data_IF_621916205904
#
_entry.id   IF_621916205904
#
_cell.length_a   1.000
_cell.length_b   1.000
_cell.length_c   1.000
_cell.angle_alpha   90.00
_cell.angle_beta   90.00
_cell.angle_gamma   90.00
#
_symmetry.space_group_name_H-M   'P 1'
#
loop_
_entity.id
_entity.type
_entity.pdbx_description
1 polymer ?
#
# COMPACT_ATOMS: atom_id res chain seq x y z
N UNK A 1 -9.18 -16.60 -19.27
CA UNK A 1 -7.80 -17.30 -18.55
C UNK A 1 -6.39 -15.96 -18.82
N UNK A 2 -5.83 -15.00 -17.70
CA UNK A 2 -5.37 -14.69 -18.03
C UNK A 2 -4.29 -14.99 -16.44
N UNK A 3 -3.35 -16.06 -16.47
CA UNK A 3 -2.78 -16.92 -15.96
C UNK A 3 -1.39 -15.98 -15.82
N UNK A 4 -0.37 -15.67 -14.89
CA UNK A 4 0.64 -15.28 -14.17
C UNK A 4 1.71 -16.17 -15.16
N UNK A 5 2.47 -15.75 -16.14
CA UNK A 5 3.50 -16.30 -16.84
C UNK A 5 4.60 -15.96 -15.56
N UNK A 6 4.51 -17.56 -15.44
CA UNK A 6 5.57 -17.90 -14.75
C UNK A 6 7.06 -18.47 -15.32
N UNK A 7 7.92 -17.41 -15.62
CA UNK A 7 9.67 -17.53 -16.51
C UNK A 7 10.33 -18.45 -15.27
N UNK A 8 10.96 -19.41 -14.90
CA UNK A 8 11.59 -19.31 -14.08
C UNK A 8 12.82 -18.23 -13.73
N UNK A 9 12.68 -18.62 -12.02
CA UNK A 9 13.49 -18.12 -11.17
C UNK A 9 12.54 -16.98 -10.79
N UNK A 10 11.54 -16.97 -9.97
CA UNK A 10 10.59 -16.39 -8.86
C UNK A 10 10.13 -14.75 -9.20
N UNK A 11 10.45 -14.34 -10.32
CA UNK A 11 10.31 -12.95 -10.78
C UNK A 11 8.43 -13.45 -10.76
N UNK A 12 7.49 -12.99 -10.23
CA UNK A 12 5.97 -12.26 -10.12
C UNK A 12 6.45 -10.88 -11.07
N UNK A 13 5.70 -11.09 -12.41
CA UNK A 13 5.54 -9.86 -13.40
C UNK A 13 3.93 -9.62 -12.50
N UNK A 14 4.15 -8.24 -13.05
CA UNK A 14 2.54 -7.57 -12.64
C UNK A 14 1.65 -7.63 -13.79
N UNK A 15 0.39 -7.99 -13.91
CA UNK A 15 -0.63 -8.56 -14.78
C UNK A 15 -0.62 -6.81 -15.57
N UNK A 16 -0.93 -7.56 -16.68
CA UNK A 16 -1.01 -6.05 -17.43
C UNK A 16 -2.24 -5.19 -17.46
N UNK A 17 -3.44 -6.00 -16.54
CA UNK A 17 -4.25 -4.91 -16.06
C UNK A 17 -3.36 -3.84 -14.68
N UNK A 18 -2.68 -4.24 -14.37
CA UNK A 18 -2.17 -3.02 -13.65
C UNK A 18 -1.94 -1.49 -13.69
N UNK A 19 -2.47 -0.49 -12.36
CA UNK A 19 -2.67 0.73 -12.88
C UNK A 19 -1.38 1.07 -13.40
N UNK A 20 -1.65 2.41 -13.90
CA UNK A 20 0.05 2.55 -13.98
C UNK A 20 0.34 3.09 -12.74
N UNK A 21 0.20 3.83 -12.14
CA UNK A 21 0.58 4.78 -10.77
C UNK A 21 1.68 3.36 -10.17
N UNK A 22 0.72 1.93 -9.71
CA UNK A 22 1.11 1.39 -8.69
C UNK A 22 2.56 0.72 -9.77
N UNK A 23 2.63 1.15 -11.21
CA UNK A 23 3.51 0.73 -12.23
C UNK A 23 5.32 1.77 -11.16
N UNK A 24 5.10 2.90 -10.99
CA UNK A 24 5.77 3.91 -10.67
C UNK A 24 6.41 3.77 -9.17
N UNK A 25 5.31 3.10 -8.10
CA UNK A 25 6.07 2.77 -6.92
C UNK A 25 7.13 2.58 -6.28
N UNK A 26 7.42 1.29 -7.06
CA UNK A 26 8.92 0.96 -7.15
C UNK A 26 10.04 1.71 -6.94
N UNK A 27 10.17 2.31 -8.36
CA UNK A 27 11.06 3.33 -8.45
C UNK A 27 10.62 4.61 -7.41
N UNK A 28 9.75 4.89 -7.39
CA UNK A 28 9.49 6.34 -6.46
C UNK A 28 10.18 5.97 -5.03
N UNK A 29 9.54 5.01 -4.47
CA UNK A 29 10.05 4.44 -3.10
C UNK A 29 12.16 4.69 -3.02
N UNK A 30 12.26 4.40 -4.37
CA UNK A 30 14.02 4.51 -4.32
C UNK A 30 14.22 5.91 -3.83
N UNK A 31 13.62 6.42 -5.17
CA UNK A 31 13.77 8.50 -5.00
C UNK A 31 13.57 8.95 -3.55
N UNK A 32 12.36 8.70 -2.68
CA UNK A 32 12.01 9.29 -1.81
C UNK A 32 13.72 8.58 -0.50
N UNK A 33 13.14 7.70 -0.88
CA UNK A 33 14.92 7.05 0.43
C UNK A 33 15.57 7.13 0.07
N UNK A 34 16.56 7.37 -1.15
CA UNK A 34 17.75 8.63 -1.10
C UNK A 34 17.65 9.55 -1.35
N UNK A 35 16.55 10.34 -1.28
CA UNK A 35 16.39 12.00 -0.51
C UNK A 35 16.64 12.30 0.45
N UNK A 36 16.40 10.81 1.55
CA UNK A 36 16.86 10.97 3.33
C UNK A 36 18.31 10.00 3.34
N UNK A 37 18.93 9.74 2.22
CA UNK A 37 19.97 9.04 2.68
C UNK A 37 20.55 7.47 2.92
N UNK A 38 19.07 6.89 2.61
CA UNK A 38 18.85 5.09 2.49
C UNK A 38 19.09 4.45 1.64
N UNK A 39 19.55 3.85 0.98
CA UNK A 39 19.64 2.66 -0.02
C UNK A 39 19.22 1.94 0.53
N UNK A 40 18.38 0.85 -0.25
CA UNK A 40 17.67 0.03 0.40
C UNK A 40 18.01 -1.20 -0.70
N UNK A 41 18.57 -2.51 0.28
CA UNK A 41 18.60 -3.56 -0.61
C UNK A 41 17.86 -3.91 -1.43
N UNK A 42 18.34 -4.36 -2.90
CA UNK A 42 17.28 -4.82 -4.02
C UNK A 42 16.49 -6.10 -3.87
N UNK A 43 16.33 -6.66 -2.52
CA UNK A 43 15.65 -7.62 -1.92
C UNK A 43 14.31 -6.61 -1.44
N UNK A 44 14.39 -5.74 -0.74
CA UNK A 44 13.43 -4.93 0.10
C UNK A 44 12.40 -4.14 -0.94
N UNK A 45 13.17 -3.44 -1.47
CA UNK A 45 12.49 -2.88 -3.15
C UNK A 45 11.77 -4.04 -3.75
N UNK A 46 11.98 -5.54 -3.30
CA UNK A 46 11.12 -6.63 -4.15
C UNK A 46 9.69 -6.82 -3.51
N UNK A 47 10.41 -6.58 -1.94
CA UNK A 47 9.24 -6.79 -0.84
C UNK A 47 8.24 -5.70 -0.87
N UNK A 48 8.70 -4.40 -1.44
CA UNK A 48 7.85 -3.02 -1.10
C UNK A 48 6.89 -3.56 -2.42
N UNK A 49 7.64 -3.57 -3.72
CA UNK A 49 6.95 -4.11 -4.63
C UNK A 49 5.48 -5.19 -4.82
N UNK A 50 6.43 -6.29 -4.28
CA UNK A 50 5.45 -6.96 -3.84
C UNK A 50 3.66 -6.38 -2.82
N UNK A 51 4.08 -5.71 -1.93
CA UNK A 51 3.53 -5.20 -0.92
C UNK A 51 2.71 -4.17 -2.48
N UNK A 52 2.76 -3.39 -2.75
CA UNK A 52 2.57 -2.66 -3.69
C UNK A 52 1.57 -3.32 -4.55
N UNK A 53 2.00 -3.98 -5.84
CA UNK A 53 1.31 -4.80 -6.74
C UNK A 53 0.02 -6.17 -5.90
N UNK A 54 -0.07 -6.71 -4.62
CA UNK A 54 -0.72 -7.20 -4.04
C UNK A 54 -2.00 -6.41 -3.71
N UNK A 55 -2.12 -5.07 -2.99
CA UNK A 55 -2.54 -4.52 -3.31
C UNK A 55 -3.58 -3.79 -4.27
N UNK A 56 -2.78 -3.41 -5.43
CA UNK A 56 -3.69 -3.02 -6.44
C UNK A 56 -4.22 -3.71 -7.17
N UNK A 57 -3.99 -5.18 -6.51
CA UNK A 57 -4.55 -6.34 -7.47
C UNK A 57 -5.73 -6.53 -6.47
N UNK A 58 -5.62 -6.51 -5.19
CA UNK A 58 -6.88 -6.26 -4.33
C UNK A 58 -8.13 -5.66 -4.28
N UNK A 59 -7.67 -4.20 -4.67
CA UNK A 59 -8.40 -3.14 -4.76
C UNK A 59 -9.33 -3.34 -6.09
N UNK A 60 -8.16 -3.62 -7.18
CA UNK A 60 -8.81 -3.68 -8.30
C UNK A 60 -9.99 -4.40 -8.79
N UNK A 61 -10.00 -5.83 -7.70
CA UNK A 61 -10.68 -7.45 -7.66
C UNK A 61 -12.01 -6.83 -6.41
N UNK A 62 -11.42 -6.10 -5.68
CA UNK A 62 -12.81 -5.55 -4.86
C UNK A 62 -13.75 -4.62 -5.44
N UNK A 63 -13.01 -3.81 -6.55
CA UNK A 63 -14.06 -2.59 -7.28
C UNK A 63 -15.01 -3.43 -8.40
N UNK A 64 -14.24 -4.37 -8.83
CA UNK A 64 -14.76 -5.63 -10.01
C UNK A 64 -16.27 -6.17 -9.11
N UNK A 65 -16.26 -6.34 -8.15
CA UNK A 65 -17.28 -6.79 -7.01
C UNK A 65 -18.47 -6.00 -6.65
N UNK A 66 -19.70 -6.36 -7.47
CA UNK A 66 -20.69 -5.39 -7.09
C UNK A 66 -21.47 -5.43 -5.56
N UNK A 67 -21.55 -6.81 -5.29
CA UNK A 67 -22.19 -7.01 -3.99
C UNK A 67 -21.57 -6.95 -2.64
N UNK A 68 -22.09 -6.10 -1.66
CA UNK A 68 -20.99 -6.30 -0.29
C UNK A 68 -20.81 -7.01 0.08
N UNK A 69 -21.80 -8.48 0.21
CA UNK A 69 -21.37 -9.77 0.83
C UNK A 69 -20.08 -10.68 0.10
N UNK A 70 -20.15 -10.34 -1.19
CA UNK A 70 -18.91 -11.15 -2.08
C UNK A 70 -17.60 -10.62 -1.57
N UNK A 71 -17.51 -8.71 -1.52
CA UNK A 71 -16.74 -8.41 -0.74
C UNK A 71 -16.19 -8.62 0.06
N UNK A 72 -17.10 -8.82 1.04
CA UNK A 72 -16.79 -9.32 2.60
C UNK A 72 -16.15 -10.80 2.07
N UNK A 73 -16.51 -11.69 1.42
CA UNK A 73 -16.27 -13.04 1.60
C UNK A 73 -14.62 -12.98 0.67
N UNK A 74 -14.43 -12.39 0.20
CA UNK A 74 -13.13 -12.07 -0.65
C UNK A 74 -12.27 -11.69 0.27
N UNK A 75 -12.20 -10.22 1.48
CA UNK A 75 -11.32 -9.52 2.06
C UNK A 75 -11.56 -10.65 3.04
N UNK A 76 -12.18 -11.78 3.56
CA UNK A 76 -12.15 -13.00 4.58
C UNK A 76 -10.77 -13.43 3.60
N UNK A 77 -11.09 -14.37 2.53
CA UNK A 77 -10.20 -15.30 1.95
C UNK A 77 -9.37 -14.79 1.44
N UNK A 78 -8.89 -13.19 1.19
CA UNK A 78 -7.29 -12.72 1.05
C UNK A 78 -6.68 -12.94 2.65
N UNK A 79 -7.26 -12.75 3.90
CA UNK A 79 -6.58 -13.02 5.21
C UNK A 79 -6.41 -14.40 5.25
N UNK A 80 -7.13 -15.43 4.92
CA UNK A 80 -6.87 -16.48 5.09
C UNK A 80 -5.83 -17.14 4.34
N UNK A 81 -5.14 -16.83 3.25
CA UNK A 81 -4.24 -17.07 1.77
C UNK A 81 -3.27 -16.31 3.10
N UNK A 82 -3.52 -15.11 3.39
CA UNK A 82 -1.86 -15.00 4.27
C UNK A 82 -1.85 -16.01 5.70
N UNK A 83 -2.81 -16.54 5.65
CA UNK A 83 -2.68 -17.10 7.06
C UNK A 83 -1.94 -19.14 6.74
N UNK A 84 -2.24 -19.39 5.21
CA UNK A 84 -1.89 -20.43 4.71
C UNK A 84 -3.06 -21.19 4.81
N UNK A 85 -4.32 -20.63 4.71
CA UNK A 85 -5.28 -21.72 4.90
C UNK A 85 -6.07 -22.12 3.32
N UNK A 86 -6.60 -23.20 3.31
CA UNK A 86 -7.16 -23.45 1.90
C UNK A 86 -8.79 -22.67 1.66
N UNK A 87 -8.28 -21.51 0.88
CA UNK A 87 -9.92 -20.87 0.59
C UNK A 87 -10.13 -21.38 -1.09
N UNK A 88 -11.54 -21.37 -1.28
CA UNK A 88 -12.67 -21.82 -2.03
C UNK A 88 -12.74 -20.93 -3.12
N UNK A 89 -12.82 -19.64 -3.35
CA UNK A 89 -12.73 -18.82 -3.61
C UNK A 89 -12.35 -18.60 -5.15
N UNK A 90 -12.99 -18.16 -6.65
CA UNK A 90 -12.53 -18.72 -7.64
C UNK A 90 -12.70 -17.07 -7.55
N UNK A 91 -12.94 -15.75 -7.07
CA UNK A 91 -12.52 -14.54 -7.18
C UNK A 91 -11.00 -14.19 -6.57
N UNK A 92 -10.70 -15.24 -6.24
CA UNK A 92 -8.97 -15.09 -5.65
C UNK A 92 -8.14 -15.32 -6.89
N UNK A 93 -7.44 -14.35 -7.89
CA UNK A 93 -7.01 -15.19 -9.42
C UNK A 93 -5.44 -14.99 -8.75
N UNK A 94 -5.24 -16.49 -10.02
CA UNK A 94 -3.83 -16.86 -9.73
C UNK A 94 -2.55 -15.57 -9.10
N UNK A 95 -2.91 -14.32 -10.21
CA UNK A 95 -2.15 -13.48 -9.40
C UNK A 95 -2.00 -13.17 -8.29
N UNK A 96 -3.39 -12.50 -7.29
CA UNK A 96 -3.49 -12.32 -6.34
C UNK A 96 -2.59 -13.66 -5.66
N UNK A 97 -3.38 -14.51 -5.79
CA UNK A 97 -2.48 -15.95 -4.53
C UNK A 97 -0.93 -15.57 -4.83
N UNK A 98 -0.60 -15.47 -5.71
CA UNK A 98 1.05 -15.13 -6.31
C UNK A 98 1.69 -14.41 -5.32
N UNK A 99 1.29 -13.06 -5.11
CA UNK A 99 1.62 -12.19 -4.52
C UNK A 99 1.60 -12.31 -3.13
N UNK A 100 0.06 -12.70 -2.64
CA UNK A 100 -0.11 -13.02 -1.05
C UNK A 100 0.92 -14.29 -0.76
N UNK A 101 1.17 -15.05 -1.59
CA UNK A 101 2.09 -16.70 -1.12
C UNK A 101 3.14 -15.56 -0.66
N UNK A 102 3.87 -14.74 -1.37
CA UNK A 102 5.18 -14.24 -1.63
C UNK A 102 5.09 -13.18 -0.37
N UNK A 103 4.16 -12.52 -0.10
CA UNK A 103 3.93 -11.45 1.36
C UNK A 103 3.52 -12.52 2.20
N UNK A 104 3.05 -13.72 2.60
CA UNK A 104 3.51 -14.77 3.78
C UNK A 104 4.73 -14.54 3.78
N UNK A 105 5.31 -15.39 3.04
CA UNK A 105 6.74 -15.58 3.09
C UNK A 105 7.91 -14.60 3.53
N UNK A 106 7.17 -13.36 3.22
CA UNK A 106 8.40 -12.35 3.42
C UNK A 106 7.60 -12.21 5.02
N UNK A 107 6.62 -12.14 5.47
CA UNK A 107 5.91 -11.69 6.57
C UNK A 107 6.59 -12.70 7.69
N UNK A 108 6.87 -14.05 7.58
CA UNK A 108 7.11 -14.66 8.17
C UNK A 108 8.70 -14.85 8.60
N UNK A 109 9.60 -14.27 7.08
CA UNK A 109 10.74 -15.06 7.71
C UNK A 109 11.09 -13.19 8.38
N UNK A 110 10.54 -12.39 8.71
CA UNK A 110 10.61 -11.22 9.24
C UNK A 110 10.12 -11.06 10.32
N UNK A 111 9.11 -12.26 10.73
CA UNK A 111 8.46 -12.56 12.68
C UNK A 111 7.35 -11.50 12.51
N UNK A 112 6.92 -11.03 11.74
CA UNK A 112 5.76 -10.34 11.44
C UNK A 112 4.50 -10.37 10.99
N UNK A 113 4.36 -11.62 10.55
CA UNK A 113 2.90 -12.26 10.28
C UNK A 113 1.57 -12.15 10.78
N UNK A 114 1.77 -12.29 12.19
CA UNK A 114 0.87 -11.74 12.98
C UNK A 114 0.41 -10.46 12.81
N UNK A 115 0.64 -9.38 13.09
CA UNK A 115 0.56 -8.10 13.35
C UNK A 115 0.38 -7.51 11.75
N UNK A 116 1.53 -8.08 10.80
CA UNK A 116 0.86 -7.83 9.26
C UNK A 116 -0.64 -8.10 8.90
N UNK A 117 -1.10 -9.39 9.28
CA UNK A 117 -2.17 -9.68 9.01
C UNK A 117 -3.47 -9.11 9.79
N UNK A 118 -3.08 -8.81 11.01
CA UNK A 118 -4.29 -7.93 11.65
C UNK A 118 -4.64 -6.43 10.74
N UNK A 119 -3.12 -6.06 10.28
CA UNK A 119 -3.03 -4.55 9.82
C UNK A 119 -4.31 -5.01 8.25
N UNK A 120 -3.73 -5.88 7.66
CA UNK A 120 -4.28 -6.19 6.63
C UNK A 120 -6.00 -6.20 6.53
N UNK A 121 -6.25 -7.17 7.56
CA UNK A 121 -7.94 -7.22 8.01
C UNK A 121 -8.23 -5.80 8.25
N UNK A 122 -7.43 -5.45 8.87
CA UNK A 122 -8.11 -3.51 9.51
C UNK A 122 -8.33 -2.81 8.06
N UNK A 123 -7.82 -3.06 7.19
CA UNK A 123 -7.48 -1.93 6.27
C UNK A 123 -8.60 -2.68 5.15
N UNK A 124 -8.84 -3.89 5.34
CA UNK A 124 -10.05 -4.50 4.10
C UNK A 124 -10.71 -3.79 4.66
N UNK A 125 -11.71 -3.47 5.80
CA UNK A 125 -12.61 -3.35 6.87
C UNK A 125 -12.65 -2.12 6.38
N UNK A 126 -11.44 -1.02 6.82
CA UNK A 126 -11.58 0.23 6.93
C UNK A 126 -11.97 0.45 4.99
N UNK A 127 -11.41 -0.21 3.87
CA UNK A 127 -11.63 0.26 2.76
C UNK A 127 -13.20 0.18 2.43
N UNK A 128 -13.57 -1.19 2.59
CA UNK A 128 -15.03 -1.41 2.74
C UNK A 128 -16.08 -0.28 3.48
N UNK A 129 -15.82 0.47 4.86
CA UNK A 129 -16.76 1.68 5.14
C UNK A 129 -15.91 2.72 4.35
N UNK A 130 -14.82 2.82 3.78
CA UNK A 130 -14.56 4.36 2.82
C UNK A 130 -15.36 3.95 1.34
N UNK A 131 -15.72 2.85 0.97
CA UNK A 131 -16.69 2.44 0.12
C UNK A 131 -18.01 2.94 -0.09
N UNK A 132 -18.56 3.19 0.82
CA UNK A 132 -19.93 2.47 1.58
C UNK A 132 -20.71 3.89 2.32
N UNK A 133 -19.73 4.89 3.27
CA UNK A 133 -19.76 6.24 3.31
C UNK A 133 -20.42 6.94 2.51
N UNK A 134 -21.19 7.69 2.75
CA UNK A 134 -21.90 9.51 2.41
C UNK A 134 -21.55 10.64 3.11
N UNK A 135 -21.09 10.14 4.33
CA UNK A 135 -20.34 11.18 5.42
C UNK A 135 -19.30 11.35 4.84
N UNK A 136 -18.60 13.00 4.25
CA UNK A 136 -17.27 13.03 3.83
C UNK A 136 -16.07 13.19 5.28
N UNK A 137 -16.66 13.63 6.22
CA UNK A 137 -15.74 13.63 7.46
C UNK A 137 -15.14 11.97 7.67
N UNK A 138 -16.25 11.05 7.86
CA UNK A 138 -15.52 9.77 7.44
C UNK A 138 -15.12 9.27 6.62
N UNK A 139 -15.35 9.67 5.41
CA UNK A 139 -14.66 9.33 4.50
C UNK A 139 -12.84 9.64 4.13
N UNK A 140 -12.56 10.92 4.61
CA UNK A 140 -11.56 11.85 4.94
C UNK A 140 -10.63 10.66 5.82
N UNK A 141 -11.42 10.65 6.93
CA UNK A 141 -10.98 9.53 8.60
C UNK A 141 -10.78 8.35 7.95
N UNK A 142 -11.04 7.87 7.19
CA UNK A 142 -10.83 6.38 6.37
C UNK A 142 -9.58 6.34 5.41
N UNK A 143 -9.39 7.50 4.79
CA UNK A 143 -8.41 7.60 3.63
C UNK A 143 -7.06 8.09 4.55
N UNK A 144 -7.17 8.63 6.14
CA UNK A 144 -5.78 9.06 6.55
C UNK A 144 -5.51 7.53 7.50
N UNK A 145 -6.41 6.95 7.88
CA UNK A 145 -6.19 5.90 8.45
C UNK A 145 -5.85 4.60 7.41
N UNK A 146 -6.34 4.50 6.28
CA UNK A 146 -5.58 3.24 5.11
C UNK A 146 -4.14 4.30 4.89
N UNK A 147 -4.33 5.39 4.85
CA UNK A 147 -2.72 5.93 4.57
C UNK A 147 -2.01 5.44 5.60
N UNK A 148 -1.93 5.38 6.61
CA UNK A 148 -1.36 5.33 7.86
C UNK A 148 -0.92 3.72 8.07
N UNK A 149 -1.53 2.84 7.82
CA UNK A 149 -1.55 1.45 7.61
C UNK A 149 -1.00 0.96 6.63
N UNK A 150 -1.39 1.69 5.31
CA UNK A 150 0.06 1.14 3.90
C UNK A 150 1.58 1.55 4.42
N UNK A 151 1.67 2.69 5.29
CA UNK A 151 3.25 2.75 5.37
C UNK A 151 3.24 1.76 6.74
N UNK A 152 2.50 1.54 7.54
CA UNK A 152 2.79 0.44 8.86
C UNK A 152 3.32 -0.74 8.07
N UNK A 153 2.53 -1.42 7.41
CA UNK A 153 2.81 -2.74 6.62
C UNK A 153 4.19 -2.36 5.86
N UNK A 154 4.22 -1.30 5.35
CA UNK A 154 5.82 -1.19 4.65
C UNK A 154 6.70 -0.91 5.11
N UNK A 155 6.46 -0.39 6.45
CA UNK A 155 7.54 -0.49 7.67
C UNK A 155 7.94 -1.89 8.22
N UNK A 156 7.08 -3.09 8.04
CA UNK A 156 6.71 -3.79 8.84
C UNK A 156 7.88 -4.88 7.98
N UNK A 157 7.94 -4.79 6.71
CA UNK A 157 8.39 -5.35 5.48
C UNK A 157 9.98 -4.75 5.13
N UNK A 158 10.46 -3.49 6.01
CA UNK A 158 11.63 -3.03 5.96
C UNK A 158 12.06 -3.50 7.09
N UNK A 159 12.00 -3.26 8.21
CA UNK A 159 12.47 -2.64 9.48
C UNK A 159 13.25 -4.38 10.16
N UNK A 160 13.47 -5.11 9.59
CA UNK A 160 14.13 -5.81 9.77
C UNK A 160 16.07 -6.46 9.00
N UNK A 161 16.13 -5.44 8.07
CA UNK A 161 17.10 -4.87 7.86
C UNK A 161 17.95 -4.22 9.56
N UNK A 162 18.92 -5.42 9.88
CA UNK A 162 20.34 -5.04 10.51
C UNK A 162 20.94 -3.92 9.35
N UNK A 163 20.28 -2.89 9.61
CA UNK A 163 21.60 -1.82 8.26
C UNK A 163 22.64 -1.98 8.95
N UNK A 164 23.39 -2.73 7.67
CA UNK A 164 25.14 -2.79 7.78
C UNK A 164 25.50 -1.41 7.67
N UNK A 165 25.35 -1.08 8.72
CA UNK A 165 25.69 0.45 8.79
C UNK A 165 27.17 0.11 10.09
N UNK A 166 28.04 -0.02 9.94
CA UNK A 166 29.64 -0.35 10.48
C UNK A 166 29.65 -0.91 11.44
N UNK A 167 30.23 -2.23 11.39
CA UNK A 167 31.06 -2.66 12.18
C UNK A 167 32.05 -1.58 12.93
N UNK A 168 32.25 -1.19 14.19
CA UNK A 168 32.83 -0.68 15.28
C UNK A 168 31.86 0.81 15.60
N UNK A 169 30.94 0.75 16.29
CA UNK A 169 30.75 1.19 17.66
C UNK A 169 29.50 0.67 18.68
N UNK A 170 29.76 1.10 19.89
CA UNK A 170 28.99 0.33 20.94
C UNK A 170 27.22 0.91 20.34
N UNK A 171 26.51 -0.20 21.42
CA UNK A 171 24.91 -0.51 20.66
C UNK A 171 24.12 0.39 22.07
N UNK A 172 22.55 0.22 21.06
CA UNK A 172 21.01 0.68 21.76
C UNK A 172 20.49 1.46 21.79
N UNK A 173 21.02 2.52 22.07
CA UNK A 173 20.25 4.13 21.56
C UNK A 173 20.05 4.42 19.75
N UNK A 174 20.50 4.24 18.91
CA UNK A 174 20.52 4.46 17.88
C UNK A 174 19.28 4.08 16.49
N UNK A 175 18.90 2.65 16.98
CA UNK A 175 17.97 1.93 16.12
C UNK A 175 16.62 2.50 15.80
N UNK A 176 16.08 2.46 17.64
CA UNK A 176 15.13 2.79 17.44
C UNK A 176 14.57 4.58 16.98
N UNK A 177 15.82 5.24 16.89
CA UNK A 177 15.98 6.65 16.35
C UNK A 177 15.79 6.69 14.89
N UNK A 178 15.89 5.94 13.89
CA UNK A 178 15.81 5.95 12.38
C UNK A 178 14.61 5.30 12.02
N UNK A 179 13.89 4.57 12.87
CA UNK A 179 12.59 4.01 12.55
C UNK A 179 11.56 4.52 12.97
N UNK A 180 11.88 5.02 14.41
CA UNK A 180 11.29 7.16 14.57
C UNK A 180 11.12 7.84 13.58
N UNK A 181 12.92 8.40 12.72
CA UNK A 181 13.10 9.17 12.79
C UNK A 181 12.55 9.19 10.79
N UNK A 182 12.23 7.82 10.25
CA UNK A 182 11.66 7.71 8.86
C UNK A 182 9.61 8.15 9.63
N UNK A 183 9.31 7.11 10.68
CA UNK A 183 7.64 7.15 11.15
C UNK A 183 7.41 9.01 11.37
N UNK A 184 8.74 9.57 11.66
CA UNK A 184 8.33 10.80 12.08
C UNK A 184 8.12 11.92 10.78
N UNK A 185 9.58 11.46 9.66
CA UNK A 185 9.20 12.13 8.53
C UNK A 185 8.24 11.94 7.81
N UNK A 186 7.96 10.56 7.89
CA UNK A 186 6.18 10.67 6.76
C UNK A 186 5.23 10.72 7.44
N UNK A 187 5.13 11.37 9.16
CA UNK A 187 4.33 12.03 9.89
C UNK A 187 4.31 13.20 9.39
N UNK A 188 5.22 14.01 9.25
CA UNK A 188 5.37 15.18 8.59
C UNK A 188 4.66 15.29 7.72
N UNK A 189 4.92 14.67 6.43
CA UNK A 189 4.85 14.85 5.40
C UNK A 189 2.97 14.49 5.59
N UNK A 190 2.25 13.88 6.08
CA UNK A 190 0.91 13.66 6.65
C UNK A 190 0.52 14.82 7.64
N UNK A 191 1.21 15.84 8.06
CA UNK A 191 0.70 16.99 8.80
C UNK A 191 1.37 18.77 8.29
N UNK A 192 1.26 18.42 7.20
CA UNK A 192 0.81 20.24 6.18
C UNK A 192 -0.20 20.93 6.85
N UNK A 193 0.16 21.80 7.50
CA UNK A 193 -1.11 22.99 7.46
C UNK A 193 -1.90 23.21 6.69
N UNK A 194 -3.26 23.44 7.49
CA UNK A 194 -4.31 24.49 6.38
C UNK A 194 -3.53 25.34 6.14
N UNK A 195 -3.85 25.79 4.90
CA UNK A 195 -3.83 26.77 3.93
C UNK A 195 -4.79 28.05 4.67
N UNK A 196 -4.51 28.67 6.07
CA UNK A 196 -5.58 29.87 6.48
C UNK A 196 -5.66 30.73 5.11
N UNK A 197 -7.03 30.73 4.50
CA UNK A 197 -7.40 31.35 3.72
C UNK A 197 -7.62 33.12 4.39
N UNK A 198 -6.42 33.48 3.76
CA UNK A 198 -6.82 35.42 4.44
C UNK A 198 -7.99 35.93 3.03
N UNK A 199 -8.69 36.49 3.36
CA UNK A 199 -9.45 37.16 2.25
C UNK A 199 -8.32 38.32 1.74
N UNK A 200 -8.05 39.09 0.63
CA UNK A 200 -8.15 40.01 0.17
C UNK A 200 -8.73 39.95 -0.56
N UNK A 201 -10.16 41.38 -0.31
CA UNK A 201 -10.88 41.83 -1.61
C UNK A 201 -10.17 42.27 -2.26
N UNK A 202 -10.45 42.09 -3.79
CA UNK A 202 -9.74 42.79 -5.47
C UNK A 202 -10.57 41.71 -6.31
N UNK A 203 -11.60 42.75 -7.63
CA UNK A 203 -11.80 41.79 -8.66
C UNK A 203 -10.59 41.65 -9.59
N UNK A 204 -11.47 41.25 -10.41
CA UNK A 204 -11.87 41.02 -11.40
C UNK A 204 -12.34 39.99 -12.55
N UNK A 205 -13.91 39.61 -12.78
CA UNK A 205 -13.40 38.83 -14.49
C UNK A 205 -13.73 37.42 -14.66
N UNK A 206 -15.34 37.23 -14.75
CA UNK A 206 -15.93 36.13 -15.29
C UNK A 206 -15.47 35.67 -16.69
N UNK A 207 -14.92 34.40 -16.51
CA UNK A 207 -15.64 34.02 -18.10
C UNK A 207 -15.87 32.49 -17.66
N UNK A 208 -16.81 31.73 -17.81
CA UNK A 208 -16.91 30.53 -18.55
C UNK A 208 -16.83 29.96 -19.50
N UNK A 209 -16.06 28.96 -19.90
CA UNK A 209 -15.75 28.38 -21.18
C UNK A 209 -16.22 27.03 -20.41
N UNK A 210 -17.73 26.05 -21.06
CA UNK A 210 -18.02 24.85 -21.08
C UNK A 210 -17.80 24.57 -22.29
N UNK A 211 -16.67 23.69 -22.33
CA UNK A 211 -16.78 22.72 -23.53
C UNK A 211 -16.92 21.08 -23.58
N UNK A 212 -18.47 20.55 -23.60
CA UNK A 212 -18.82 19.52 -24.40
C UNK A 212 -17.81 18.92 -24.65
N UNK A 213 -17.46 17.70 -24.88
CA UNK A 213 -16.83 16.27 -25.42
C UNK A 213 -18.19 15.49 -25.81
N UNK A 214 -18.44 15.67 -27.09
CA UNK A 214 -19.31 14.48 -27.84
C UNK A 214 -18.48 13.26 -27.72
N UNK A 215 -18.94 12.04 -27.36
CA UNK A 215 -18.99 11.06 -28.39
C UNK A 215 -18.77 10.47 -29.42
N UNK A 216 -17.56 9.59 -30.30
CA UNK A 216 -17.62 8.96 -31.07
C UNK A 216 -16.73 8.11 -30.82
#
# INVERSE_FOLDING_TARGET
>A
MNGAVTTGDELLVPGPAVRREYLKLPGDLAHLTGSFGITLPPQLHRHAAALAFSIECTDRLLDAIPQAQRRARFSADVVSCLRGEKFSNEDITPELAGWLARLSEVAERHGVSVRFREIIRELLSNSEEMRTTRNHARFVDCAVREGRWMVELLLLLLATSRLSARRNRRPADCVFSRAAALRNALARCSSRPRIRSQRAAGGVGCSLAVHRIDLV
#
